data_IF_366743387136
#
_entry.id   IF_366743387136
#
_cell.length_a   1.000
_cell.length_b   1.000
_cell.length_c   1.000
_cell.angle_alpha   90.00
_cell.angle_beta   90.00
_cell.angle_gamma   90.00
#
_symmetry.space_group_name_H-M   'P 1'
#
loop_
_entity.id
_entity.type
_entity.pdbx_description
1 polymer ?
#
# COMPACT_ATOMS: atom_id res chain seq x y z
N UNK A 1 -14.80 -4.22 -26.12
CA UNK A 1 -13.67 -5.04 -26.35
C UNK A 1 -12.83 -5.02 -24.71
N UNK A 2 -12.68 -5.97 -24.44
CA UNK A 2 -12.05 -5.49 -22.85
C UNK A 2 -10.50 -5.16 -23.57
N UNK A 3 -9.84 -5.64 -24.73
CA UNK A 3 -8.13 -4.75 -25.18
C UNK A 3 -8.54 -4.39 -26.00
N UNK A 4 -8.31 -3.05 -26.36
CA UNK A 4 -7.97 -2.25 -27.20
C UNK A 4 -6.71 -2.00 -26.95
N UNK A 5 -6.52 -1.93 -28.99
CA UNK A 5 -4.97 -1.18 -29.46
C UNK A 5 -5.54 0.38 -29.62
N UNK A 6 -4.64 1.30 -29.15
CA UNK A 6 -4.47 2.77 -29.68
C UNK A 6 -3.00 3.60 -30.13
N UNK A 7 -3.26 3.14 -31.79
CA UNK A 7 -2.20 3.83 -32.35
C UNK A 7 -2.84 5.01 -33.64
N UNK A 8 -1.88 5.51 -33.81
CA UNK A 8 -1.96 6.84 -34.33
C UNK A 8 -2.78 6.11 -36.26
N UNK A 9 -2.98 5.28 -36.53
CA UNK A 9 -3.46 4.58 -37.79
C UNK A 9 -4.73 3.79 -37.41
N UNK A 10 -5.23 3.70 -36.10
CA UNK A 10 -6.22 2.81 -35.73
C UNK A 10 -7.50 3.89 -35.35
N UNK A 11 -8.55 4.31 -36.35
CA UNK A 11 -9.56 5.27 -35.75
C UNK A 11 -10.51 4.69 -34.81
N UNK A 12 -10.36 3.26 -34.36
CA UNK A 12 -11.59 2.44 -33.87
C UNK A 12 -11.03 2.63 -32.54
N UNK A 13 -9.86 2.65 -32.70
CA UNK A 13 -8.77 2.32 -31.15
C UNK A 13 -8.89 3.86 -30.63
N UNK A 14 -8.71 4.99 -31.45
CA UNK A 14 -8.71 6.62 -31.05
C UNK A 14 -10.29 7.14 -30.53
N UNK A 15 -11.54 6.23 -31.49
CA UNK A 15 -12.53 6.86 -30.65
C UNK A 15 -13.36 5.42 -29.06
N UNK A 16 -12.22 4.71 -28.93
CA UNK A 16 -12.40 4.30 -27.66
C UNK A 16 -11.56 4.78 -26.38
N UNK A 17 -10.93 5.79 -26.73
CA UNK A 17 -9.87 6.81 -25.68
C UNK A 17 -11.42 7.17 -24.27
N UNK A 18 -11.92 7.88 -24.86
CA UNK A 18 -13.18 8.44 -24.09
C UNK A 18 -13.71 7.60 -23.30
N UNK A 19 -14.18 6.10 -23.51
CA UNK A 19 -14.28 5.27 -22.83
C UNK A 19 -13.53 4.53 -22.12
N UNK A 20 -12.22 4.27 -22.13
CA UNK A 20 -11.06 4.16 -21.17
C UNK A 20 -10.81 5.22 -19.94
N UNK A 21 -10.96 6.55 -20.88
CA UNK A 21 -10.91 7.46 -19.52
C UNK A 21 -12.19 7.79 -18.42
N UNK A 22 -13.66 7.37 -19.13
CA UNK A 22 -14.60 6.75 -18.19
C UNK A 22 -14.47 6.46 -16.99
N UNK A 23 -14.65 6.90 -15.60
CA UNK A 23 -14.12 6.55 -14.48
C UNK A 23 -15.72 5.25 -14.11
N UNK A 24 -17.17 5.60 -14.90
CA UNK A 24 -17.98 4.79 -14.80
C UNK A 24 -18.03 3.26 -16.27
N UNK A 25 -17.25 4.02 -17.48
CA UNK A 25 -16.59 2.68 -18.20
C UNK A 25 -16.50 1.31 -17.61
N UNK A 26 -16.90 0.54 -18.18
CA UNK A 26 -16.05 -0.28 -17.74
C UNK A 26 -15.11 -1.27 -18.76
N UNK A 27 -15.09 -0.80 -20.12
CA UNK A 27 -14.52 -1.13 -21.02
C UNK A 27 -13.61 -0.03 -22.19
N UNK A 28 -12.90 -0.04 -22.88
CA UNK A 28 -12.20 -1.32 -22.61
C UNK A 28 -11.54 -1.16 -21.74
N UNK A 29 -10.57 -1.95 -20.44
CA UNK A 29 -9.83 -2.80 -19.84
C UNK A 29 -8.51 -2.56 -19.52
N UNK A 30 -7.73 -2.42 -21.02
CA UNK A 30 -6.41 -2.89 -21.01
C UNK A 30 -6.63 -2.14 -22.49
N UNK A 31 -5.85 -0.87 -22.28
CA UNK A 31 -5.03 -0.37 -23.92
C UNK A 31 -3.60 -0.70 -23.68
N UNK A 32 -3.48 -1.20 -25.83
CA UNK A 32 -1.97 -1.29 -25.78
C UNK A 32 -1.38 -0.15 -26.62
N UNK A 33 -0.67 0.40 -26.74
CA UNK A 33 -0.03 1.60 -27.48
C UNK A 33 1.66 1.24 -27.82
N UNK A 34 2.28 2.28 -29.05
CA UNK A 34 3.65 2.47 -28.89
C UNK A 34 3.97 3.49 -28.51
N UNK A 35 3.37 4.82 -28.86
CA UNK A 35 3.59 6.00 -28.78
C UNK A 35 2.45 7.15 -28.19
N UNK A 36 1.05 6.39 -28.17
CA UNK A 36 -0.08 7.43 -28.92
C UNK A 36 -0.45 7.82 -27.49
N UNK A 37 -0.75 6.83 -26.15
CA UNK A 37 -0.78 7.59 -25.01
C UNK A 37 0.72 7.91 -24.10
N UNK A 38 1.57 9.17 -25.22
CA UNK A 38 2.52 9.45 -24.20
C UNK A 38 2.01 11.14 -23.76
N UNK A 39 1.08 11.28 -24.30
CA UNK A 39 0.54 12.71 -24.09
C UNK A 39 -1.09 12.65 -23.99
N UNK A 40 -1.80 13.24 -23.66
CA UNK A 40 -3.44 14.10 -23.59
C UNK A 40 -4.11 12.48 -23.07
N UNK A 41 -4.17 11.88 -22.52
CA UNK A 41 -4.98 10.63 -22.07
C UNK A 41 -4.81 11.18 -20.27
N UNK A 42 -6.41 11.16 -19.82
CA UNK A 42 -6.59 11.14 -18.59
C UNK A 42 -7.13 10.04 -17.82
N UNK A 43 -6.61 9.07 -17.40
CA UNK A 43 -7.19 7.44 -17.27
C UNK A 43 -7.43 8.20 -15.21
N UNK A 44 -8.08 8.34 -14.46
CA UNK A 44 -7.82 9.21 -13.28
C UNK A 44 -7.92 7.04 -12.16
N UNK A 45 -8.81 6.36 -13.27
CA UNK A 45 -8.54 4.93 -12.35
C UNK A 45 -7.61 4.13 -13.00
N UNK A 46 -6.44 4.46 -13.58
CA UNK A 46 -5.42 3.70 -14.13
C UNK A 46 -4.58 2.96 -12.68
N UNK A 47 -4.81 1.62 -12.59
CA UNK A 47 -4.29 1.05 -11.63
C UNK A 47 -3.19 0.18 -12.06
N UNK A 48 -2.99 -0.14 -13.14
CA UNK A 48 -1.85 -0.50 -13.88
C UNK A 48 -1.21 -0.03 -15.15
N UNK A 49 0.28 -0.71 -15.17
CA UNK A 49 1.01 0.27 -16.30
C UNK A 49 2.03 -0.82 -16.00
N UNK A 50 1.83 -1.50 -17.74
CA UNK A 50 3.19 -2.39 -18.23
C UNK A 50 4.15 -1.49 -19.01
N UNK A 51 5.21 -1.77 -18.82
CA UNK A 51 6.21 -1.44 -20.09
C UNK A 51 6.89 -2.53 -20.33
N UNK A 52 6.71 -2.39 -21.82
CA UNK A 52 7.07 -3.45 -22.91
C UNK A 52 8.32 -2.50 -23.80
N UNK A 53 8.79 -1.65 -23.42
CA UNK A 53 9.36 -0.33 -24.03
C UNK A 53 10.60 -0.22 -23.99
N UNK A 54 11.51 -0.04 -24.67
CA UNK A 54 12.64 0.50 -24.19
C UNK A 54 12.62 1.96 -24.27
N UNK A 55 12.29 2.45 -23.19
CA UNK A 55 12.29 3.92 -22.78
C UNK A 55 13.72 4.54 -22.45
N UNK A 56 14.12 5.47 -23.46
CA UNK A 56 15.12 6.52 -23.37
C UNK A 56 15.03 7.55 -22.98
N UNK A 57 14.45 7.98 -22.46
CA UNK A 57 14.48 9.41 -22.05
C UNK A 57 13.37 9.51 -21.06
N UNK A 58 13.99 10.03 -20.26
CA UNK A 58 12.71 10.70 -18.95
C UNK A 58 11.64 11.28 -18.74
N UNK A 59 11.58 11.90 -19.44
CA UNK A 59 10.62 12.74 -19.92
C UNK A 59 9.61 11.90 -20.49
N UNK A 60 9.63 10.80 -21.02
CA UNK A 60 8.89 10.43 -21.70
C UNK A 60 8.31 9.29 -20.63
N UNK A 61 9.33 8.58 -19.80
CA UNK A 61 8.77 8.00 -18.66
C UNK A 61 8.25 8.68 -17.67
N UNK A 62 8.62 9.71 -16.88
CA UNK A 62 7.84 10.58 -16.25
C UNK A 62 6.30 10.92 -17.01
N UNK A 63 6.02 11.02 -18.11
CA UNK A 63 5.08 10.95 -19.07
C UNK A 63 4.29 9.57 -18.46
N UNK A 64 4.36 8.76 -18.89
CA UNK A 64 3.82 7.04 -18.80
C UNK A 64 3.18 7.05 -17.29
N UNK A 65 4.45 7.16 -16.44
CA UNK A 65 3.63 7.08 -15.01
C UNK A 65 3.13 7.93 -14.28
N UNK A 66 2.96 9.27 -14.71
CA UNK A 66 2.36 10.40 -14.50
C UNK A 66 0.64 9.88 -14.80
N UNK A 67 0.82 9.04 -15.62
CA UNK A 67 -1.16 8.95 -15.91
C UNK A 67 -1.50 7.77 -14.89
N UNK A 68 -0.65 7.03 -13.88
CA UNK A 68 -0.83 6.22 -12.86
C UNK A 68 -0.94 7.03 -11.26
N UNK A 69 -0.74 7.87 -10.98
CA UNK A 69 -0.07 8.89 -10.14
C UNK A 69 -1.29 9.63 -9.48
N UNK A 70 -2.34 9.27 -10.38
CA UNK A 70 -3.73 10.18 -9.73
C UNK A 70 -4.38 9.75 -9.18
N UNK A 71 -4.86 9.84 -7.89
CA UNK A 71 -6.03 9.28 -6.72
C UNK A 71 -7.17 9.67 -6.96
N UNK A 72 -7.84 8.15 -6.97
CA UNK A 72 -9.23 8.60 -7.16
C UNK A 72 -9.85 6.99 -6.02
N UNK A 73 -9.50 8.11 -4.54
CA UNK A 73 -9.74 7.28 -3.13
C UNK A 73 -11.30 6.68 -2.99
N UNK A 74 -12.32 7.23 -3.87
CA UNK A 74 -13.64 6.85 -3.89
C UNK A 74 -14.17 5.49 -4.59
N UNK A 75 -12.81 4.52 -5.69
CA UNK A 75 -12.86 3.90 -5.67
C UNK A 75 -11.99 3.25 -5.92
N UNK A 76 -11.54 3.19 -4.51
CA UNK A 76 -10.18 2.73 -3.94
C UNK A 76 -8.87 2.58 -4.75
N UNK A 77 -8.55 3.37 -5.77
CA UNK A 77 -7.70 3.74 -6.44
C UNK A 77 -6.41 4.72 -5.48
N UNK A 78 -5.52 4.29 -4.83
CA UNK A 78 -4.79 4.99 -3.54
C UNK A 78 -2.99 4.79 -4.59
N UNK A 79 -2.83 4.06 -4.86
CA UNK A 79 -2.01 3.09 -5.04
C UNK A 79 -1.98 2.75 -7.01
N UNK A 80 -0.83 2.31 -7.43
CA UNK A 80 -1.01 1.58 -8.78
C UNK A 80 0.35 1.03 -9.16
N UNK A 81 0.30 -0.18 -9.90
CA UNK A 81 1.32 -1.23 -10.03
C UNK A 81 2.08 -0.98 -11.47
N UNK A 82 3.67 -0.93 -11.56
CA UNK A 82 4.05 -1.02 -12.51
C UNK A 82 4.73 -2.48 -12.63
N UNK A 83 4.50 -3.19 -14.09
CA UNK A 83 5.47 -4.12 -14.60
C UNK A 83 6.09 -3.66 -15.27
N UNK A 84 7.53 -4.05 -15.42
CA UNK A 84 8.40 -3.88 -15.90
C UNK A 84 9.34 -5.19 -17.02
N UNK A 85 8.76 -5.03 -17.91
CA UNK A 85 9.98 -6.35 -18.44
C UNK A 85 11.28 -5.78 -19.36
N UNK A 86 11.04 -4.61 -19.36
CA UNK A 86 12.69 -3.91 -20.24
C UNK A 86 13.41 -3.33 -18.88
N UNK A 87 13.23 -3.14 -17.52
CA UNK A 87 13.91 -2.97 -16.06
C UNK A 87 14.13 -0.99 -16.95
N UNK A 88 13.55 -0.12 -17.02
CA UNK A 88 12.92 1.15 -17.29
C UNK A 88 12.77 1.83 -15.89
N UNK A 89 12.44 0.86 -15.00
CA UNK A 89 12.30 1.53 -14.11
C UNK A 89 13.68 1.82 -12.52
N UNK A 90 14.46 1.37 -13.20
CA UNK A 90 16.11 1.90 -12.91
C UNK A 90 16.12 3.71 -12.89
N UNK A 91 15.30 4.02 -14.21
CA UNK A 91 14.84 5.65 -14.11
C UNK A 91 14.81 6.39 -12.71
N UNK A 92 13.62 5.79 -11.59
CA UNK A 92 13.36 5.75 -10.60
C UNK A 92 14.89 6.50 -9.63
N UNK A 93 15.87 5.41 -9.93
CA UNK A 93 16.99 6.09 -8.93
C UNK A 93 17.76 7.62 -9.40
N UNK A 94 17.05 7.96 -10.58
CA UNK A 94 17.72 9.09 -11.29
C UNK A 94 17.43 10.35 -10.11
N UNK A 95 18.35 10.97 -9.66
CA UNK A 95 17.73 12.52 -8.26
C UNK A 95 17.06 13.51 -9.32
N UNK A 96 17.20 13.63 -10.96
CA UNK A 96 16.41 14.07 -11.48
C UNK A 96 14.76 13.64 -11.49
N UNK A 97 14.78 12.44 -11.13
CA UNK A 97 13.25 12.06 -11.27
C UNK A 97 12.02 12.74 -10.62
N UNK A 98 12.62 13.18 -9.44
CA UNK A 98 11.85 14.02 -8.46
C UNK A 98 12.14 15.31 -8.56
N UNK A 99 13.78 15.82 -9.31
CA UNK A 99 13.90 17.21 -9.93
C UNK A 99 12.78 18.44 -10.17
N UNK A 100 12.58 19.26 -9.64
CA UNK A 100 12.52 20.61 -9.27
C UNK A 100 10.98 20.92 -9.85
N UNK A 101 9.98 21.06 -9.47
CA UNK A 101 8.88 22.07 -9.89
C UNK A 101 9.03 23.46 -10.59
N UNK A 102 8.14 23.31 -11.48
CA UNK A 102 8.44 24.63 -12.25
C UNK A 102 8.95 25.75 -11.42
N UNK A 103 9.78 26.83 -11.49
CA UNK A 103 10.28 27.40 -10.88
C UNK A 103 9.48 28.85 -10.90
N UNK A 104 9.01 28.90 -9.99
CA UNK A 104 8.26 30.68 -9.79
C UNK A 104 10.19 31.10 -9.21
N UNK A 105 10.68 32.13 -9.91
CA UNK A 105 12.05 33.23 -9.58
C UNK A 105 11.47 33.56 -7.99
N UNK A 106 13.02 32.67 -6.95
CA UNK A 106 13.52 33.64 -6.27
C UNK A 106 15.02 33.22 -5.90
N UNK A 107 15.93 33.67 -6.08
CA UNK A 107 17.14 33.77 -6.07
C UNK A 107 17.85 34.09 -4.69
N UNK A 108 17.89 32.66 -3.78
CA UNK A 108 19.11 32.37 -2.91
C UNK A 108 19.15 31.16 -2.17
N UNK A 109 19.54 30.33 -2.49
CA UNK A 109 20.13 29.44 -1.16
C UNK A 109 20.77 28.01 -2.26
N UNK A 110 22.08 27.50 -1.52
CA UNK A 110 23.39 26.64 -2.27
C UNK A 110 22.91 25.13 -1.79
N UNK A 111 23.62 24.32 -2.35
CA UNK A 111 23.44 22.78 -2.64
C UNK A 111 24.17 22.29 -1.43
N UNK A 112 23.62 21.07 -0.78
CA UNK A 112 24.80 19.73 -0.33
C UNK A 112 23.99 18.27 -0.86
N UNK A 113 25.17 17.58 -1.53
CA UNK A 113 25.12 16.50 -2.13
C UNK A 113 25.03 15.37 -0.80
N UNK A 114 24.36 13.96 -0.92
CA UNK A 114 25.59 12.82 -0.75
C UNK A 114 24.45 11.72 -1.77
N UNK A 115 24.97 10.77 -1.84
CA UNK A 115 24.71 9.40 -2.65
C UNK A 115 24.79 8.28 -2.19
N UNK A 116 23.79 7.34 -1.94
CA UNK A 116 23.74 6.27 -1.31
C UNK A 116 22.80 5.04 -2.13
N UNK A 117 23.73 4.00 -2.36
CA UNK A 117 23.77 2.83 -3.20
C UNK A 117 22.88 1.66 -2.13
N UNK A 118 21.77 1.21 -3.03
CA UNK A 118 21.00 0.28 -2.73
C UNK A 118 21.25 -1.17 -3.43
N UNK A 119 21.76 -1.68 -2.08
CA UNK A 119 21.44 -3.57 -2.32
C UNK A 119 20.18 -4.24 -2.11
N UNK A 120 20.38 -5.07 -3.21
CA UNK A 120 19.29 -6.02 -3.59
C UNK A 120 19.13 -7.10 -3.32
N UNK A 121 18.20 -7.92 -2.25
CA UNK A 121 18.32 -9.59 -1.76
C UNK A 121 16.75 -9.97 -1.49
N UNK A 122 16.88 -10.73 -1.80
CA UNK A 122 15.43 -12.07 -1.26
C UNK A 122 13.90 -11.95 -1.85
N UNK A 123 13.45 -12.84 -2.30
CA UNK A 123 13.09 -14.12 -2.84
C UNK A 123 11.81 -14.33 -4.36
N UNK A 124 12.08 -14.85 -5.42
CA UNK A 124 11.11 -14.49 -6.01
C UNK A 124 9.88 -15.28 -5.89
N UNK A 125 8.94 -14.86 -6.13
CA UNK A 125 7.40 -15.44 -6.22
C UNK A 125 7.03 -15.75 -7.73
N UNK A 126 6.66 -16.58 -8.09
CA UNK A 126 6.31 -17.55 -8.64
C UNK A 126 5.15 -16.87 -9.59
N UNK A 127 4.31 -16.82 -10.68
CA UNK A 127 3.55 -16.17 -11.26
C UNK A 127 2.86 -16.83 -12.18
N UNK A 128 1.87 -17.96 -12.41
CA UNK A 128 1.63 -18.15 -13.79
C UNK A 128 0.34 -17.35 -14.65
N UNK A 129 1.10 -17.00 -15.84
CA UNK A 129 0.05 -17.01 -17.22
C UNK A 129 0.01 -17.73 -18.44
N UNK A 130 -1.09 -18.29 -19.04
CA UNK A 130 -1.39 -19.01 -19.73
C UNK A 130 -0.30 -19.99 -20.11
N UNK A 131 0.34 -21.05 -19.16
CA UNK A 131 1.19 -22.20 -19.47
C UNK A 131 2.28 -21.88 -19.44
N UNK A 132 3.31 -20.64 -19.25
CA UNK A 132 4.05 -20.05 -19.22
C UNK A 132 4.61 -19.87 -17.74
N UNK A 133 5.64 -20.74 -17.55
CA UNK A 133 6.49 -19.68 -15.68
C UNK A 133 6.99 -18.38 -16.04
N UNK A 134 6.83 -17.49 -15.02
CA UNK A 134 7.20 -15.78 -15.02
C UNK A 134 7.91 -15.67 -13.71
N UNK A 135 8.87 -15.82 -13.74
CA UNK A 135 9.62 -15.32 -11.89
C UNK A 135 9.57 -13.83 -12.16
N UNK A 136 9.39 -12.92 -11.05
CA UNK A 136 9.58 -11.92 -10.76
C UNK A 136 10.92 -11.36 -10.60
N UNK A 137 11.53 -10.51 -10.99
CA UNK A 137 13.05 -10.44 -10.79
C UNK A 137 12.84 -9.72 -10.04
N UNK A 138 12.37 -8.33 -9.63
CA UNK A 138 12.81 -7.37 -8.44
C UNK A 138 11.43 -7.33 -8.57
N UNK A 139 11.51 -6.80 -7.01
CA UNK A 139 10.02 -5.93 -6.93
C UNK A 139 10.14 -5.02 -5.65
N UNK A 140 9.59 -3.38 -5.88
CA UNK A 140 10.15 -2.51 -4.95
C UNK A 140 8.89 -1.69 -5.03
N UNK A 141 8.66 -1.42 -3.47
CA UNK A 141 7.62 -0.69 -2.94
C UNK A 141 8.08 1.28 -2.82
N UNK A 142 7.55 1.92 -3.30
CA UNK A 142 7.31 3.36 -3.54
C UNK A 142 6.00 4.22 -3.04
N UNK A 143 6.30 4.78 -2.19
CA UNK A 143 5.58 5.91 -1.17
C UNK A 143 5.94 7.28 -1.70
N UNK A 144 4.86 7.91 -1.65
CA UNK A 144 4.86 9.52 -1.86
C UNK A 144 4.81 10.22 -0.67
N UNK A 145 5.57 11.30 0.29
CA UNK A 145 5.50 12.07 1.24
C UNK A 145 4.30 12.88 0.93
N UNK A 146 4.30 13.82 2.34
CA UNK A 146 2.88 14.64 2.28
C UNK A 146 3.31 15.99 1.32
N UNK A 147 4.49 15.89 0.29
CA UNK A 147 5.17 17.14 -0.39
C UNK A 147 4.80 16.31 -1.56
N UNK A 148 4.63 15.21 -1.30
CA UNK A 148 4.21 14.44 -3.25
C UNK A 148 6.33 13.86 -3.44
N UNK A 149 6.64 14.04 -2.81
CA UNK A 149 8.04 13.52 -3.36
C UNK A 149 8.17 11.81 -2.67
N UNK A 150 9.01 10.79 -3.80
CA UNK A 150 9.23 9.86 -3.60
C UNK A 150 9.97 9.47 -1.86
N UNK A 151 9.49 8.89 -1.15
CA UNK A 151 10.35 8.83 -0.13
C UNK A 151 11.32 7.57 -0.96
N UNK A 152 12.42 7.99 -0.54
CA UNK A 152 14.10 6.82 -1.08
C UNK A 152 14.57 6.49 0.27
N UNK A 153 13.96 6.73 1.19
CA UNK A 153 14.35 6.09 2.27
C UNK A 153 13.81 4.45 2.25
N UNK A 154 14.10 3.69 3.16
CA UNK A 154 13.12 2.73 3.38
C UNK A 154 12.09 2.66 3.94
N UNK A 155 11.44 2.58 3.14
CA UNK A 155 9.75 2.30 3.68
C UNK A 155 9.77 1.93 5.71
N UNK A 156 10.75 1.24 5.89
CA UNK A 156 10.15 0.78 7.31
C UNK A 156 10.84 2.30 7.97
N UNK A 157 11.99 2.50 7.71
CA UNK A 157 12.62 3.57 7.75
C UNK A 157 11.61 4.82 8.01
N UNK A 158 11.16 5.39 7.23
CA UNK A 158 10.79 6.31 7.10
C UNK A 158 8.95 5.94 7.82
N UNK A 159 8.30 5.06 7.92
CA UNK A 159 7.12 4.73 8.41
C UNK A 159 7.60 4.46 10.12
N UNK A 160 9.04 4.49 10.66
CA UNK A 160 9.08 4.42 12.22
C UNK A 160 9.12 5.73 12.14
N UNK A 161 9.58 6.87 11.30
CA UNK A 161 9.90 8.25 11.71
C UNK A 161 8.56 8.90 11.99
N UNK A 162 7.39 8.58 11.43
CA UNK A 162 6.36 9.29 11.31
C UNK A 162 5.33 8.54 12.69
N UNK A 163 5.53 6.97 12.99
CA UNK A 163 5.20 6.59 13.97
C UNK A 163 5.92 7.64 15.34
N UNK A 164 6.85 7.44 15.45
CA UNK A 164 7.97 7.80 16.30
C UNK A 164 7.49 9.16 16.66
N UNK A 165 7.19 10.55 15.54
CA UNK A 165 6.99 11.40 15.44
C UNK A 165 5.57 12.15 15.81
N UNK A 166 4.76 11.13 15.52
CA UNK A 166 3.26 11.03 16.36
C UNK A 166 3.59 10.43 18.03
N UNK A 167 4.07 9.60 18.34
CA UNK A 167 4.13 8.57 19.65
C UNK A 167 5.39 8.22 20.13
N UNK A 168 6.14 9.16 20.99
CA UNK A 168 7.72 9.52 20.94
C UNK A 168 8.29 8.36 21.68
N UNK A 169 7.76 7.87 22.83
CA UNK A 169 7.88 6.78 23.29
C UNK A 169 6.48 5.44 23.10
N UNK A 170 6.77 4.62 23.46
CA UNK A 170 6.00 2.97 23.67
C UNK A 170 5.36 3.64 24.49
N UNK A 171 4.78 3.98 25.83
CA UNK A 171 4.56 4.13 26.66
C UNK A 171 2.99 5.37 26.25
N UNK A 172 3.67 6.24 25.25
CA UNK A 172 3.10 7.22 24.88
C UNK A 172 1.75 6.61 23.69
N UNK A 173 2.24 5.55 23.25
CA UNK A 173 1.74 4.60 21.84
C UNK A 173 0.57 3.75 22.46
N UNK A 174 1.20 2.97 23.46
CA UNK A 174 0.18 2.10 24.23
C UNK A 174 -1.06 2.97 25.33
N UNK A 175 -0.59 4.22 25.97
CA UNK A 175 -1.72 5.13 26.33
C UNK A 175 -2.57 5.57 25.07
N UNK A 176 -1.90 6.01 23.71
CA UNK A 176 -2.85 6.26 23.29
C UNK A 176 -3.99 5.14 22.69
N UNK A 177 -3.16 4.30 22.64
CA UNK A 177 -3.96 3.21 21.77
C UNK A 177 -5.03 2.56 23.05
N UNK A 178 -4.70 2.30 24.06
CA UNK A 178 -5.68 2.02 25.15
C UNK A 178 -6.85 3.12 25.49
N UNK A 179 -6.71 4.02 25.14
CA UNK A 179 -7.38 5.63 25.82
C UNK A 179 -8.33 5.48 24.38
N UNK A 180 -8.02 5.57 23.48
CA UNK A 180 -9.45 5.56 21.86
C UNK A 180 -9.87 4.52 21.93
N UNK A 181 -11.14 5.16 21.71
CA UNK A 181 -12.55 4.56 22.06
C UNK A 181 -12.58 3.15 20.76
N UNK A 182 -12.01 3.46 19.58
CA UNK A 182 -11.79 2.63 18.19
C UNK A 182 -10.57 2.80 17.75
N UNK A 183 -9.63 1.96 17.99
CA UNK A 183 -8.44 1.58 17.26
C UNK A 183 -8.57 2.22 15.77
N UNK A 184 -9.63 1.81 15.25
CA UNK A 184 -9.19 2.46 14.02
C UNK A 184 -8.78 3.79 13.26
N UNK A 185 -9.49 4.53 14.59
CA UNK A 185 -8.80 6.41 14.42
C UNK A 185 -7.33 6.03 14.57
N UNK A 186 -6.66 5.55 15.17
CA UNK A 186 -5.41 5.73 15.46
C UNK A 186 -4.50 5.25 14.00
N UNK A 187 -5.32 4.36 13.74
CA UNK A 187 -5.10 3.58 12.23
C UNK A 187 -5.39 4.69 10.92
N UNK A 188 -6.34 5.47 10.86
CA UNK A 188 -6.43 6.35 10.06
C UNK A 188 -5.56 7.51 10.71
N UNK A 189 -5.56 8.41 11.12
CA UNK A 189 -3.94 9.37 11.59
C UNK A 189 -3.03 8.91 11.29
N UNK A 190 -2.38 7.90 11.80
CA UNK A 190 -1.38 6.97 11.28
C UNK A 190 -1.36 7.13 9.57
N UNK A 191 -2.04 6.98 8.78
CA UNK A 191 -2.21 6.60 7.69
C UNK A 191 -2.21 8.09 7.18
N UNK A 192 -3.07 8.98 7.45
CA UNK A 192 -2.61 10.42 6.79
C UNK A 192 -1.42 10.63 6.92
N UNK A 193 -0.45 10.19 8.12
CA UNK A 193 0.78 11.01 8.23
C UNK A 193 1.84 9.97 7.74
N UNK A 194 1.31 8.79 6.69
CA UNK A 194 2.12 8.13 5.93
C UNK A 194 2.58 7.19 6.34
N UNK A 195 1.65 6.56 7.39
CA UNK A 195 2.12 5.00 7.77
C UNK A 195 1.20 4.12 7.25
N UNK A 196 1.61 3.23 5.90
CA UNK A 196 0.72 2.32 4.80
C UNK A 196 1.31 0.92 5.61
N UNK A 197 0.61 0.70 6.00
CA UNK A 197 0.76 -0.80 6.78
C UNK A 197 0.89 -1.89 5.72
N UNK A 198 -0.30 -1.83 4.79
CA UNK A 198 -0.24 -2.87 3.48
C UNK A 198 0.94 -2.47 2.77
N UNK A 199 1.73 -1.65 2.64
CA UNK A 199 2.50 -1.45 1.68
C UNK A 199 3.95 -1.83 2.16
N UNK A 200 3.91 -1.90 3.88
CA UNK A 200 5.28 -2.11 4.55
C UNK A 200 4.81 -3.82 5.04
N UNK A 201 3.86 -4.35 5.03
CA UNK A 201 3.03 -6.15 4.69
C UNK A 201 3.98 -6.62 3.75
N UNK A 202 3.60 -5.96 2.61
CA UNK A 202 4.25 -6.54 1.28
C UNK A 202 5.46 -6.45 0.73
N UNK A 203 6.17 -5.34 1.22
CA UNK A 203 7.66 -5.01 1.36
C UNK A 203 8.64 -5.89 1.86
N UNK A 204 8.28 -6.14 3.29
CA UNK A 204 8.35 -7.23 4.28
C UNK A 204 7.96 -8.55 4.13
N UNK A 205 7.12 -9.19 3.13
CA UNK A 205 6.72 -10.24 3.21
C UNK A 205 5.94 -10.87 4.41
N UNK A 206 5.25 -9.68 5.25
CA UNK A 206 4.22 -9.97 6.68
C UNK A 206 2.81 -10.25 6.07
N UNK A 207 2.69 -11.65 6.48
CA UNK A 207 1.16 -12.12 6.38
C UNK A 207 0.26 -11.10 7.42
N UNK A 208 -0.82 -10.33 7.18
CA UNK A 208 -2.04 -9.63 7.62
C UNK A 208 -3.02 -10.84 8.39
N UNK A 209 -2.61 -11.90 8.24
CA UNK A 209 -2.94 -13.15 8.80
C UNK A 209 -2.38 -13.63 10.52
N UNK A 210 -0.81 -13.47 10.27
CA UNK A 210 -0.20 -13.83 10.96
C UNK A 210 -0.10 -12.38 12.05
N UNK A 211 0.10 -11.62 11.94
CA UNK A 211 1.20 -10.40 12.78
C UNK A 211 -0.55 -8.90 12.53
N UNK A 212 -0.72 -8.90 13.57
CA UNK A 212 -1.92 -7.69 14.00
C UNK A 212 -1.39 -6.31 13.34
N UNK A 213 -2.22 -5.33 13.06
CA UNK A 213 -1.39 -4.05 13.12
C UNK A 213 -1.05 -3.29 14.20
N UNK A 214 -1.28 -3.50 15.24
CA UNK A 214 -0.85 -3.16 16.64
C UNK A 214 0.47 -3.82 16.43
N UNK A 215 0.97 -5.19 16.78
CA UNK A 215 2.14 -5.98 16.60
C UNK A 215 2.97 -5.72 15.79
N UNK A 216 2.66 -5.21 14.28
CA UNK A 216 3.58 -4.42 13.33
C UNK A 216 3.80 -3.06 13.67
N UNK A 217 3.20 -1.97 14.25
CA UNK A 217 3.46 -1.11 14.76
C UNK A 217 4.59 -1.26 16.40
N UNK A 218 4.43 -1.63 16.65
CA UNK A 218 5.01 -2.21 17.95
C UNK A 218 6.77 -2.35 17.32
N UNK A 219 6.54 -3.53 16.45
CA UNK A 219 7.92 -4.06 15.53
C UNK A 219 8.39 -2.88 15.26
N UNK A 220 7.80 -2.01 14.67
CA UNK A 220 8.66 -1.10 13.28
C UNK A 220 8.77 0.44 14.17
N UNK A 221 7.93 0.61 15.18
CA UNK A 221 8.21 1.71 15.84
C UNK A 221 9.61 1.42 16.94
N UNK A 222 9.49 0.43 17.96
CA UNK A 222 9.87 0.44 19.06
C UNK A 222 10.83 -0.70 19.10
N UNK A 223 10.82 -1.96 18.04
CA UNK A 223 12.16 -2.57 18.22
C UNK A 223 10.97 -3.74 18.79
N UNK A 224 10.01 -3.96 19.09
CA UNK A 224 9.56 -4.84 19.92
C UNK A 224 9.53 -6.20 19.32
N UNK A 225 9.55 -7.35 20.02
CA UNK A 225 9.79 -8.48 19.31
C UNK A 225 7.70 -9.04 19.20
N UNK A 226 7.30 -8.68 17.71
CA UNK A 226 6.12 -9.13 16.97
C UNK A 226 5.42 -10.21 17.51
N UNK A 227 4.17 -10.18 18.73
CA UNK A 227 3.55 -11.32 18.85
C UNK A 227 2.75 -11.88 17.55
N UNK A 228 2.26 -12.94 17.03
CA UNK A 228 1.43 -13.23 16.17
C UNK A 228 0.00 -13.48 17.06
N UNK A 229 -0.79 -13.03 15.99
CA UNK A 229 -2.39 -13.26 16.42
C UNK A 229 -2.74 -14.61 17.23
N UNK A 230 -2.29 -16.07 17.18
CA UNK A 230 -2.05 -16.99 17.71
C UNK A 230 -1.70 -16.78 18.72
N UNK A 231 -0.12 -16.36 19.37
CA UNK A 231 0.52 -16.64 20.02
C UNK A 231 -0.43 -15.32 21.56
N UNK A 232 -0.71 -13.91 20.77
CA UNK A 232 -1.85 -13.13 21.68
C UNK A 232 -3.10 -13.51 22.35
N UNK A 233 -3.75 -14.51 21.86
CA UNK A 233 -4.97 -15.40 22.20
C UNK A 233 -4.20 -16.55 23.13
N UNK A 234 -3.38 -17.08 22.77
CA UNK A 234 -3.13 -18.01 23.99
C UNK A 234 -2.38 -17.88 25.04
N UNK A 235 -2.04 -16.33 25.20
CA UNK A 235 -1.23 -15.19 26.04
C UNK A 235 -2.76 -14.93 26.83
N UNK A 236 -3.77 -14.38 26.35
CA UNK A 236 -5.19 -13.75 26.92
C UNK A 236 -5.93 -15.55 27.65
N UNK A 237 -5.64 -15.88 26.87
CA UNK A 237 -6.43 -17.37 27.16
C UNK A 237 -5.57 -17.96 28.48
N UNK A 238 -3.91 -17.85 28.58
CA UNK A 238 -3.03 -18.68 29.81
C UNK A 238 -2.99 -17.59 31.25
N UNK A 239 -3.44 -16.76 31.11
CA UNK A 239 -3.54 -15.21 31.37
C UNK A 239 -4.33 -15.76 32.68
N UNK A 240 -5.51 -16.19 32.62
CA UNK A 240 -6.63 -16.60 33.22
C UNK A 240 -7.48 -15.21 33.34
N UNK A 241 -7.29 -14.26 32.80
CA UNK A 241 -7.98 -12.79 32.30
C UNK A 241 -9.68 -13.09 32.13
N UNK A 242 -9.70 -14.32 31.65
CA UNK A 242 -11.22 -15.00 30.99
C UNK A 242 -11.90 -15.23 31.75
N UNK A 243 -11.21 -15.57 33.11
CA UNK A 243 -12.25 -16.33 34.40
C UNK A 243 -12.65 -15.63 35.41
N UNK A 244 -12.48 -14.10 35.01
CA UNK A 244 -13.00 -13.16 35.49
C UNK A 244 -14.55 -12.84 35.40
N UNK A 245 -14.75 -13.45 34.54
CA UNK A 245 -16.35 -12.78 33.49
C UNK A 245 -17.16 -14.89 33.58
N UNK A 246 -17.92 -14.36 33.74
CA UNK A 246 -19.21 -14.96 34.13
C UNK A 246 -19.18 -16.86 33.01
N UNK A 247 -19.94 -17.82 32.83
CA UNK A 247 -19.42 -19.00 32.14
C UNK A 247 -19.81 -18.23 30.36
N UNK A 248 -20.90 -17.59 30.69
CA UNK A 248 -21.45 -17.13 29.11
C UNK A 248 -21.16 -15.64 28.37
N UNK A 249 -20.55 -14.73 29.74
CA UNK A 249 -19.60 -14.05 29.20
C UNK A 249 -18.44 -14.32 28.43
N UNK A 250 -17.65 -15.43 29.45
CA UNK A 250 -16.49 -16.06 29.03
C UNK A 250 -16.64 -16.77 27.29
N UNK A 251 -17.49 -17.55 27.30
CA UNK A 251 -18.00 -18.06 26.06
C UNK A 251 -18.19 -17.23 24.95
N UNK A 252 -18.74 -16.34 25.02
CA UNK A 252 -18.75 -15.23 24.05
C UNK A 252 -17.25 -13.93 23.50
N UNK A 253 -16.47 -14.13 24.81
CA UNK A 253 -15.22 -13.52 24.57
C UNK A 253 -14.28 -14.83 23.82
N UNK A 254 -14.60 -15.91 23.87
CA UNK A 254 -13.94 -16.35 23.43
C UNK A 254 -14.04 -16.90 21.72
N UNK A 255 -15.40 -17.22 21.49
CA UNK A 255 -15.94 -16.78 20.25
C UNK A 255 -15.35 -15.35 19.37
N UNK A 256 -15.23 -14.17 20.33
CA UNK A 256 -15.14 -13.32 19.48
C UNK A 256 -13.62 -13.39 18.92
N UNK A 257 -12.13 -13.95 20.24
CA UNK A 257 -10.89 -14.30 20.31
C UNK A 257 -10.68 -15.23 19.11
N UNK A 258 -11.62 -15.63 18.68
CA UNK A 258 -11.60 -16.53 17.26
C UNK A 258 -12.16 -16.05 16.34
N UNK A 259 -12.77 -15.24 16.17
CA UNK A 259 -12.73 -13.99 15.02
C UNK A 259 -11.88 -13.17 14.46
N UNK A 260 -11.42 -12.91 15.84
CA UNK A 260 -10.12 -11.88 15.50
C UNK A 260 -8.97 -12.38 14.76
N UNK A 261 -9.00 -13.86 14.60
CA UNK A 261 -7.70 -14.65 14.22
C UNK A 261 -8.04 -14.33 12.90
N UNK A 262 -9.39 -14.35 11.60
CA UNK A 262 -9.84 -14.16 10.91
C UNK A 262 -9.06 -12.96 9.97
N UNK A 263 -9.82 -11.81 11.07
CA UNK A 263 -10.11 -10.41 10.45
C UNK A 263 -9.21 -9.30 11.29
N UNK A 264 -8.24 -9.68 12.41
CA UNK A 264 -8.17 -8.77 13.28
C UNK A 264 -8.87 -8.00 14.16
N UNK A 265 -8.65 -6.85 14.66
CA UNK A 265 -9.21 -5.40 15.39
C UNK A 265 -10.27 -5.30 14.82
N UNK A 266 -10.70 -5.19 13.70
CA UNK A 266 -11.59 -4.50 13.22
C UNK A 266 -13.06 -4.62 13.46
N UNK A 267 -13.08 -6.15 13.12
CA UNK A 267 -14.65 -6.86 13.70
C UNK A 267 -15.18 -6.93 15.05
N UNK A 268 -13.66 -6.60 15.94
CA UNK A 268 -14.22 -6.74 17.26
C UNK A 268 -15.08 -5.53 17.57
N UNK A 269 -14.44 -4.10 16.99
CA UNK A 269 -14.60 -3.10 17.25
C UNK A 269 -16.64 -2.50 17.00
N UNK A 270 -16.68 -3.74 16.23
CA UNK A 270 -18.24 -3.80 15.16
C UNK A 270 -19.65 -4.34 16.62
N UNK A 271 -20.04 -3.32 16.87
CA UNK A 271 -21.53 -4.07 17.39
C UNK A 271 -22.40 -5.50 16.93
N UNK A 272 -22.34 -5.06 15.61
CA UNK A 272 -22.96 -5.91 14.49
C UNK A 272 -22.33 -7.51 14.71
N UNK A 273 -20.91 -7.65 14.96
CA UNK A 273 -20.77 -8.50 15.23
C UNK A 273 -21.26 -9.55 16.06
N UNK A 274 -21.64 -8.99 17.10
CA UNK A 274 -22.15 -9.81 18.04
C UNK A 274 -24.54 -10.28 17.87
N UNK A 275 -24.41 -9.70 16.55
CA UNK A 275 -25.64 -10.46 15.89
C UNK A 275 -25.10 -11.78 15.03
N UNK A 276 -24.42 -11.91 14.63
CA UNK A 276 -23.85 -13.20 14.28
C UNK A 276 -24.62 -14.85 14.52
N UNK A 277 -24.99 -15.37 13.72
CA UNK A 277 -25.84 -16.54 14.16
C UNK A 277 -24.87 -17.07 15.54
N UNK A 278 -23.88 -17.39 15.36
CA UNK A 278 -22.83 -18.17 16.40
C UNK A 278 -23.12 -17.41 17.95
N UNK A 279 -23.59 -16.29 17.88
CA UNK A 279 -23.75 -15.80 19.53
C UNK A 279 -25.32 -15.74 19.45
N UNK A 280 -26.16 -16.82 18.86
CA UNK A 280 -28.06 -15.99 19.25
C UNK A 280 -28.05 -17.42 20.46
N UNK A 281 -26.75 -18.23 20.55
CA UNK A 281 -26.82 -19.41 21.39
C UNK A 281 -26.72 -18.79 22.88
N UNK A 282 -26.42 -17.71 22.66
CA UNK A 282 -26.09 -16.88 24.53
C UNK A 282 -27.04 -15.85 24.29
#
# INVERSE_FOLDING_TARGET
RYVMQVTGDNPEGKAQLDNFMDVNSKFPAIVTTSKLLTTGVNAKTCRLIVLDSNIQSMTEFKQIIGRGTRLYPEKGKEFFTIIDFRNVTNLFADPGFDGEPAKILDPNLKTGQDSTSFTVGDPIEKYRVADRKVDILNSTVQVLDENGKLVTESLTDYTRKNILGTYATLTDFITAWHSADKKKVILEELYKKGVYLDAIREAENISEQEIDDFDLLLKLAYGQKSLTKTERIRNVKQSGYLFKYSEEARAVLEVLLDKYMDKGIGELESIETLKLPEFHVY
#
